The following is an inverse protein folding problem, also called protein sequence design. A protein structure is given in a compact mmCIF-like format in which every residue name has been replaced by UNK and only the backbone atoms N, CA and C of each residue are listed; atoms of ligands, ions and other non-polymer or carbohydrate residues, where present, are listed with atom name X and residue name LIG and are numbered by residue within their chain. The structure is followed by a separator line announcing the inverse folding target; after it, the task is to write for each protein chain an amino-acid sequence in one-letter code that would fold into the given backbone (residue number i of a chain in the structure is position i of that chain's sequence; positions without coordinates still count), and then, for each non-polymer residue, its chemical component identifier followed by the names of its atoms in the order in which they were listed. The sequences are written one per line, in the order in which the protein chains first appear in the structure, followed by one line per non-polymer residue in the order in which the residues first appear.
data_IF_904609989916
#
_entry.id   IF_904609989916
#
_cell.length_a   1.000
_cell.length_b   1.000
_cell.length_c   1.000
_cell.angle_alpha   90.00
_cell.angle_beta   90.00
_cell.angle_gamma   90.00
#
_symmetry.space_group_name_H-M   'P 1'
#
loop_
_entity.id
_entity.type
_entity.pdbx_description
1 polymer ?
#
# COMPACT_ATOMS: atom_id res chain seq x y z
N UNK A 1 12.76 25.73 -19.13
CA UNK A 1 13.59 25.26 -18.04
C UNK A 1 12.16 24.87 -17.00
N UNK A 2 11.61 23.96 -16.88
CA UNK A 2 10.56 23.83 -16.10
C UNK A 2 11.46 23.12 -14.69
N UNK A 3 12.40 24.30 -13.63
CA UNK A 3 12.55 24.02 -12.67
C UNK A 3 11.06 24.06 -11.65
N UNK A 4 10.52 22.63 -11.57
CA UNK A 4 9.69 22.12 -10.64
C UNK A 4 10.05 22.38 -9.11
N UNK A 5 10.39 23.30 -8.71
CA UNK A 5 10.74 23.49 -7.32
C UNK A 5 9.92 22.27 -6.22
N UNK A 6 10.34 21.39 -6.34
CA UNK A 6 10.19 20.46 -5.36
C UNK A 6 11.01 20.54 -4.40
N UNK A 7 10.34 20.43 -2.79
CA UNK A 7 10.56 20.64 -1.74
C UNK A 7 11.21 18.97 -0.85
N UNK A 8 12.29 18.87 -0.61
CA UNK A 8 12.81 17.91 -0.43
C UNK A 8 11.91 17.08 0.76
N UNK A 9 11.51 18.05 1.54
CA UNK A 9 10.59 17.79 2.76
C UNK A 9 9.31 17.33 2.48
N UNK A 10 8.90 17.78 1.45
CA UNK A 10 7.60 17.40 1.45
C UNK A 10 7.24 16.12 0.91
N UNK A 11 8.24 15.48 -0.05
CA UNK A 11 9.00 14.18 -0.74
C UNK A 11 8.82 13.07 0.44
N UNK A 12 9.96 13.81 1.43
CA UNK A 12 9.58 12.64 2.44
C UNK A 12 8.61 12.21 3.58
N UNK A 13 7.98 13.81 3.44
CA UNK A 13 6.68 13.39 4.23
C UNK A 13 5.44 12.87 3.29
N UNK A 14 5.69 12.67 2.64
CA UNK A 14 4.34 11.65 1.46
C UNK A 14 5.16 10.84 1.55
N UNK A 15 6.29 10.20 1.36
CA UNK A 15 6.97 9.28 1.79
C UNK A 15 6.59 8.22 2.88
N UNK A 16 6.63 8.97 4.01
CA UNK A 16 6.74 8.39 5.54
C UNK A 16 5.00 8.44 5.63
N UNK A 17 4.02 9.31 4.67
CA UNK A 17 2.28 8.53 4.58
C UNK A 17 2.40 7.80 3.94
N UNK A 18 2.42 7.32 2.68
CA UNK A 18 2.32 6.38 1.99
C UNK A 18 2.84 4.95 2.68
N UNK A 19 4.04 4.92 3.48
CA UNK A 19 4.50 4.04 4.21
C UNK A 19 3.62 3.68 5.21
N UNK A 20 2.98 4.37 5.99
CA UNK A 20 2.23 4.34 7.05
C UNK A 20 0.75 3.93 6.55
N UNK A 21 -0.01 4.88 5.33
CA UNK A 21 -0.78 4.01 4.76
C UNK A 21 -1.01 2.92 4.22
N UNK A 22 0.39 2.35 3.39
CA UNK A 22 0.41 0.65 3.18
C UNK A 22 0.39 0.00 4.73
N UNK A 23 0.89 0.11 5.47
CA UNK A 23 1.18 -0.75 6.37
C UNK A 23 -0.57 -1.08 7.26
N UNK A 24 -1.03 0.40 7.32
CA UNK A 24 -2.36 0.14 8.11
C UNK A 24 -3.34 -0.80 6.70
N UNK A 25 -3.15 -0.47 5.76
CA UNK A 25 -3.86 -1.21 4.47
C UNK A 25 -3.63 -2.71 4.99
N UNK A 26 -2.38 -2.95 4.72
CA UNK A 26 -1.77 -4.73 5.30
C UNK A 26 -2.61 -5.18 6.31
N UNK A 27 -2.86 -4.04 7.89
CA UNK A 27 -3.17 -4.84 8.68
C UNK A 27 -4.59 -4.99 8.86
N UNK A 28 -5.38 -3.92 8.46
CA UNK A 28 -6.86 -4.03 8.04
C UNK A 28 -6.93 -5.51 6.78
N UNK A 29 -6.20 -5.24 6.27
CA UNK A 29 -6.33 -6.90 4.73
C UNK A 29 -6.50 -7.99 5.11
N UNK A 30 -5.78 -8.20 6.84
CA UNK A 30 -5.18 -9.39 7.42
C UNK A 30 -6.26 -9.58 8.46
N UNK A 31 -6.77 -8.81 9.23
CA UNK A 31 -7.77 -8.62 9.82
C UNK A 31 -9.43 -9.23 8.87
N UNK A 32 -9.39 -8.84 7.88
CA UNK A 32 -10.89 -8.73 7.22
C UNK A 32 -10.55 -10.45 6.13
N UNK A 33 -9.20 -11.17 6.21
CA UNK A 33 -9.47 -12.51 5.81
C UNK A 33 -9.44 -13.15 7.17
N UNK A 34 -9.47 -13.00 8.32
CA UNK A 34 -9.52 -13.59 9.37
C UNK A 34 -10.57 -13.44 10.08
N UNK A 35 -11.87 -12.38 9.24
CA UNK A 35 -12.98 -12.08 9.72
C UNK A 35 -13.77 -13.15 8.45
N UNK A 36 -13.19 -13.60 7.39
CA UNK A 36 -13.87 -14.09 6.27
C UNK A 36 -13.61 -15.97 6.67
N UNK A 37 -12.29 -16.34 7.15
CA UNK A 37 -12.13 -17.50 7.65
C UNK A 37 -13.01 -18.11 8.47
N UNK A 38 -13.52 -16.96 9.53
CA UNK A 38 -14.35 -17.34 10.69
C UNK A 38 -15.89 -17.08 10.03
N UNK A 39 -15.87 -16.48 8.72
CA UNK A 39 -17.73 -16.84 8.14
C UNK A 39 -17.80 -18.11 7.83
N UNK A 40 -16.67 -18.95 7.12
CA UNK A 40 -16.69 -19.80 6.77
C UNK A 40 -17.25 -21.28 7.53
N UNK A 41 -16.97 -20.91 8.62
CA UNK A 41 -17.15 -21.96 9.61
C UNK A 41 -18.48 -21.98 9.90
N UNK A 42 -19.58 -21.03 9.66
CA UNK A 42 -21.26 -20.90 9.47
C UNK A 42 -21.59 -21.06 8.61
N UNK A 43 -20.94 -20.17 6.90
CA UNK A 43 -21.83 -20.59 6.06
C UNK A 43 -21.01 -21.51 5.12
N UNK A 44 -21.38 -22.45 4.40
CA UNK A 44 -20.81 -23.48 3.88
C UNK A 44 -21.77 -24.05 2.76
N UNK A 45 -21.90 -23.07 2.22
CA UNK A 45 -22.80 -23.72 0.37
C UNK A 45 -21.97 -23.21 -0.66
N UNK A 46 -22.62 -23.84 -1.62
CA UNK A 46 -21.90 -23.44 -2.90
C UNK A 46 -21.75 -21.76 -3.09
N UNK A 47 -22.77 -20.53 -2.63
CA UNK A 47 -23.02 -19.12 -2.83
C UNK A 47 -21.20 -18.72 -1.90
N UNK A 48 -21.32 -19.33 -0.99
CA UNK A 48 -20.06 -19.30 -0.26
C UNK A 48 -18.80 -19.28 -0.50
N UNK A 49 -18.72 -20.68 -1.54
CA UNK A 49 -17.47 -20.63 -2.28
C UNK A 49 -16.79 -20.03 -3.37
N UNK A 50 -18.40 -19.53 -4.21
CA UNK A 50 -18.24 -18.45 -4.99
C UNK A 50 -17.74 -17.00 -4.48
N UNK A 51 -18.32 -16.75 -3.80
CA UNK A 51 -18.20 -15.63 -2.48
C UNK A 51 -16.40 -15.68 -2.26
N UNK A 52 -15.79 -16.73 -1.60
CA UNK A 52 -14.58 -16.73 -1.16
C UNK A 52 -13.86 -17.11 -2.25
N UNK A 53 -14.19 -17.43 -3.13
CA UNK A 53 -13.02 -17.40 -4.78
C UNK A 53 -12.89 -15.76 -4.94
N UNK A 54 -13.96 -15.20 -5.08
CA UNK A 54 -13.97 -13.88 -5.55
C UNK A 54 -13.25 -12.79 -4.86
N UNK A 55 -13.89 -12.83 -3.12
CA UNK A 55 -13.16 -12.38 -2.23
C UNK A 55 -11.48 -12.51 -2.35
N UNK A 56 -11.06 -13.38 -2.12
CA UNK A 56 -9.59 -13.94 -2.28
C UNK A 56 -8.84 -13.48 -3.44
N UNK A 57 -9.28 -13.30 -4.41
CA UNK A 57 -8.88 -12.74 -5.73
C UNK A 57 -9.08 -10.96 -5.38
N UNK A 58 -9.76 -10.53 -4.67
CA UNK A 58 -9.58 -9.06 -4.44
C UNK A 58 -8.35 -9.12 -3.73
N UNK A 59 -8.38 -9.51 -2.64
CA UNK A 59 -7.19 -9.72 -1.49
C UNK A 59 -6.25 -9.66 -2.11
N UNK A 60 -5.80 -10.85 -3.29
CA UNK A 60 -4.68 -10.43 -3.78
C UNK A 60 -4.31 -9.55 -4.60
N UNK A 61 -5.05 -8.61 -5.15
CA UNK A 61 -5.09 -7.32 -5.85
C UNK A 61 -4.76 -6.31 -4.82
N UNK A 62 -5.32 -6.07 -4.19
CA UNK A 62 -4.89 -5.29 -2.55
C UNK A 62 -3.48 -6.07 -2.25
N UNK A 63 -3.22 -6.64 -2.32
CA UNK A 63 -1.63 -7.44 -2.32
C UNK A 63 -0.60 -6.82 -2.80
N UNK A 64 -0.91 -6.90 -3.87
CA UNK A 64 -0.53 -6.56 -5.20
C UNK A 64 0.11 -4.65 -4.69
N UNK A 65 -0.98 -3.92 -4.88
CA UNK A 65 -1.29 -2.65 -4.91
C UNK A 65 -0.34 -2.21 -3.71
N UNK A 66 -0.35 -3.07 -2.09
CA UNK A 66 0.86 -2.73 -1.38
C UNK A 66 1.90 -2.82 -1.61
N UNK A 67 2.91 -4.28 -2.51
CA UNK A 67 3.71 -4.01 -2.83
C UNK A 67 4.03 -3.15 -3.83
N UNK A 68 3.48 -2.63 -4.66
CA UNK A 68 3.86 -2.14 -5.87
C UNK A 68 4.24 -0.70 -5.24
N UNK A 69 2.98 0.46 -3.98
CA UNK A 69 3.08 1.66 -3.12
C UNK A 69 4.68 1.11 -2.40
N UNK A 70 5.23 0.52 -2.15
CA UNK A 70 6.24 0.06 -1.37
C UNK A 70 7.32 0.68 -2.01
N UNK A 71 7.34 -0.13 -3.63
CA UNK A 71 8.66 0.44 -4.33
C UNK A 71 8.93 1.50 -4.62
N UNK A 72 7.41 2.73 -4.48
CA UNK A 72 7.41 4.20 -4.74
C UNK A 72 8.13 5.20 -3.58
N UNK A 73 8.33 4.25 -2.39
CA UNK A 73 8.87 4.71 -0.59
C UNK A 73 10.48 5.62 -1.33
N UNK A 74 11.03 4.10 -1.77
CA UNK A 74 12.58 4.62 -1.93
C UNK A 74 12.56 5.39 -2.95
N UNK A 75 11.84 5.24 -4.06
CA UNK A 75 12.06 6.52 -5.40
C UNK A 75 12.12 7.50 -4.49
N UNK A 76 10.72 8.17 -4.21
CA UNK A 76 10.89 9.28 -3.55
C UNK A 76 11.65 9.60 -2.52
N UNK A 77 11.82 9.08 -1.52
CA UNK A 77 13.58 9.55 -0.79
C UNK A 77 14.70 9.52 -1.56
N UNK A 78 15.37 8.84 -2.79
CA UNK A 78 16.75 9.19 -3.59
C UNK A 78 16.12 10.57 -4.32
N UNK A 79 14.77 10.77 -4.48
CA UNK A 79 14.42 12.13 -5.13
C UNK A 79 14.80 13.40 -4.31
N UNK A 80 14.59 13.26 -2.56
CA UNK A 80 14.71 14.13 -2.19
C UNK A 80 16.00 14.36 -1.75
N UNK A 81 16.92 13.67 -1.49
CA UNK A 81 18.22 13.57 -1.94
C UNK A 81 19.17 13.88 -2.45
N UNK A 82 18.76 13.84 -3.65
CA UNK A 82 19.10 14.27 -4.81
C UNK A 82 19.07 16.11 -5.31
N UNK A 83 17.71 16.32 -5.01
CA UNK A 83 17.54 17.86 -4.40
C UNK A 83 18.17 18.24 -3.44
N UNK A 84 18.48 18.13 -2.08
CA UNK A 84 19.43 18.44 -1.16
C UNK A 84 20.64 18.53 -1.32
N UNK A 85 21.08 17.52 -2.39
CA UNK A 85 22.67 17.54 -2.97
C UNK A 85 22.19 18.94 -3.90
N UNK A 86 22.19 19.11 -4.87
CA UNK A 86 21.99 20.23 -5.77
C UNK A 86 21.65 21.71 -4.56
N UNK A 87 20.78 21.31 -3.79
CA UNK A 87 20.50 22.96 -2.80
C UNK A 87 21.70 23.34 -2.16
N UNK A 88 23.02 22.35 -2.10
CA UNK A 88 23.55 22.27 -1.16
C UNK A 88 23.42 22.01 0.27
N UNK A 89 22.14 21.45 0.66
CA UNK A 89 22.28 21.16 1.72
C UNK A 89 22.57 19.57 2.54
#
# INVERSE_FOLDING_TARGET
MNQAVVNPEELRQFAAHLNRFVSELQQRGTALGTQMNHLEQSWRDEQQRKFAAEFQDQMRQVSRLIKATEQHIPYLLRKAEQIDAYLGR
#
